data_IF_316266675687
#
_entry.id   IF_316266675687
#
_cell.length_a   1.000
_cell.length_b   1.000
_cell.length_c   1.000
_cell.angle_alpha   90.00
_cell.angle_beta   90.00
_cell.angle_gamma   90.00
#
_symmetry.space_group_name_H-M   'P 1'
#
loop_
_entity.id
_entity.type
_entity.pdbx_description
1 polymer ?
#
# COMPACT_ATOMS: atom_id res chain seq x y z
N UNK A 1 -2.53 4.97 -26.60
CA UNK A 1 -2.68 4.20 -25.81
C UNK A 1 -1.52 3.16 -25.50
N UNK A 2 -0.45 3.23 -24.70
CA UNK A 2 1.21 2.34 -24.93
C UNK A 2 0.41 1.17 -24.48
N UNK A 3 0.83 -0.14 -25.23
CA UNK A 3 0.34 -1.52 -24.84
C UNK A 3 0.91 -2.02 -23.82
N UNK A 4 -0.02 -2.01 -22.63
CA UNK A 4 0.53 -2.23 -21.06
C UNK A 4 1.16 -3.70 -21.17
N UNK A 5 0.40 -4.45 -21.61
CA UNK A 5 1.11 -5.92 -22.32
C UNK A 5 1.65 -5.98 -23.11
N UNK A 6 3.26 -5.81 -23.53
CA UNK A 6 4.27 -6.30 -24.09
C UNK A 6 4.88 -7.26 -23.02
N UNK A 7 5.71 -8.08 -23.89
CA UNK A 7 6.74 -9.08 -23.29
C UNK A 7 8.17 -8.40 -22.53
N UNK A 8 8.18 -7.14 -22.76
CA UNK A 8 9.16 -6.01 -21.85
C UNK A 8 8.14 -5.73 -20.47
N UNK A 9 7.36 -5.15 -20.71
CA UNK A 9 6.70 -4.47 -19.38
C UNK A 9 6.28 -5.70 -18.52
N UNK A 10 5.86 -6.61 -19.01
CA UNK A 10 5.62 -7.82 -18.34
C UNK A 10 7.07 -8.41 -17.71
N UNK A 11 8.23 -8.35 -18.04
CA UNK A 11 8.80 -8.77 -17.18
C UNK A 11 9.36 -7.41 -16.49
N UNK A 12 9.29 -6.91 -16.31
CA UNK A 12 9.61 -5.28 -15.67
C UNK A 12 8.46 -4.91 -14.52
N UNK A 13 7.38 -5.57 -14.88
CA UNK A 13 5.95 -5.96 -13.63
C UNK A 13 6.70 -6.99 -12.48
N UNK A 14 6.95 -8.05 -13.44
CA UNK A 14 7.11 -9.00 -12.12
C UNK A 14 8.58 -8.69 -11.83
N UNK A 15 9.64 -8.44 -12.10
CA UNK A 15 11.10 -7.91 -11.46
C UNK A 15 10.62 -6.72 -10.05
N UNK A 16 9.59 -5.80 -10.92
CA UNK A 16 9.31 -4.99 -9.66
C UNK A 16 8.43 -5.26 -8.59
N UNK A 17 7.20 -6.24 -8.55
CA UNK A 17 5.99 -6.85 -8.05
C UNK A 17 6.87 -7.80 -6.77
N UNK A 18 8.12 -8.39 -7.70
CA UNK A 18 8.87 -9.48 -6.69
C UNK A 18 9.85 -8.35 -5.83
N UNK A 19 10.27 -7.62 -6.25
CA UNK A 19 11.13 -6.58 -5.44
C UNK A 19 10.37 -5.89 -4.13
N UNK A 20 9.29 -5.45 -4.60
CA UNK A 20 8.27 -4.89 -3.54
C UNK A 20 7.96 -5.83 -2.76
N UNK A 21 7.33 -7.31 -3.29
CA UNK A 21 7.16 -8.21 -2.04
C UNK A 21 8.23 -8.65 -1.19
N UNK A 22 9.67 -8.56 -1.89
CA UNK A 22 10.80 -8.81 -0.71
C UNK A 22 10.70 -8.24 0.40
N UNK A 23 10.48 -6.77 -0.39
CA UNK A 23 10.81 -5.26 0.78
C UNK A 23 9.55 -5.48 1.56
N UNK A 24 8.21 -5.84 1.92
CA UNK A 24 6.91 -5.98 1.87
C UNK A 24 7.48 -7.39 3.24
N UNK A 25 8.16 -7.56 3.20
CA UNK A 25 8.65 -8.41 4.27
C UNK A 25 9.43 -8.38 5.50
N UNK A 26 10.12 -7.03 5.10
CA UNK A 26 10.82 -6.40 5.67
C UNK A 26 9.87 -5.18 6.76
N UNK A 27 9.15 -5.69 7.64
CA UNK A 27 8.14 -4.85 8.09
C UNK A 27 9.07 -4.41 9.12
N UNK A 28 8.62 -3.08 9.66
CA UNK A 28 9.30 -2.28 10.97
C UNK A 28 7.99 -2.15 11.54
N UNK A 29 7.81 -2.42 12.46
CA UNK A 29 6.54 -1.65 13.49
C UNK A 29 7.49 -0.12 14.08
N UNK A 30 6.12 0.44 14.45
CA UNK A 30 6.46 1.81 14.76
C UNK A 30 5.98 2.17 16.36
N UNK A 31 6.37 1.65 17.65
CA UNK A 31 5.72 1.37 18.72
C UNK A 31 5.83 2.75 19.02
N UNK A 32 6.45 3.88 18.90
CA UNK A 32 6.72 5.61 19.41
C UNK A 32 5.51 6.52 18.61
N UNK A 33 4.85 5.82 17.40
CA UNK A 33 3.82 6.78 16.68
C UNK A 33 2.82 5.85 16.75
N UNK A 34 2.35 4.45 16.51
CA UNK A 34 1.22 4.01 15.65
C UNK A 34 1.54 2.30 16.57
N UNK A 35 -0.04 1.88 17.10
CA UNK A 35 -0.07 0.72 17.72
C UNK A 35 1.01 -0.42 16.97
N UNK A 36 1.28 -1.06 17.86
CA UNK A 36 1.61 -2.35 17.35
C UNK A 36 1.72 -3.18 15.68
N UNK A 37 0.16 -3.00 15.53
CA UNK A 37 -0.29 -3.44 14.26
C UNK A 37 0.08 -2.96 13.37
N UNK A 38 0.35 -1.42 13.47
CA UNK A 38 0.66 -0.79 12.17
C UNK A 38 2.21 -1.29 11.89
N UNK A 39 2.67 -1.69 10.80
CA UNK A 39 3.74 -1.80 10.26
C UNK A 39 4.09 -0.66 8.82
N UNK A 40 5.89 -0.25 9.01
CA UNK A 40 6.30 0.46 7.69
C UNK A 40 6.82 -0.39 7.04
N UNK A 41 6.77 -0.29 5.76
CA UNK A 41 7.57 -1.29 4.84
C UNK A 41 7.88 -0.47 3.93
N UNK A 42 9.10 -0.38 2.71
CA UNK A 42 9.35 0.16 1.47
C UNK A 42 8.99 -0.62 0.21
N UNK A 43 7.83 -1.04 0.20
CA UNK A 43 7.64 -2.22 -0.78
C UNK A 43 6.79 -1.16 -1.99
N UNK A 44 6.28 -0.06 -1.17
CA UNK A 44 5.66 1.02 -2.15
C UNK A 44 6.83 1.86 -3.31
N UNK A 45 7.84 1.70 -2.90
CA UNK A 45 9.17 2.40 -3.81
C UNK A 45 9.20 1.66 -5.06
N UNK A 46 9.70 0.48 -5.02
CA UNK A 46 9.10 -0.37 -6.44
C UNK A 46 8.10 0.21 -7.35
N UNK A 47 7.09 -0.36 -6.44
CA UNK A 47 5.62 -0.55 -7.20
C UNK A 47 5.92 1.17 -7.95
N UNK A 48 6.20 2.63 -7.09
CA UNK A 48 5.67 3.90 -8.00
C UNK A 48 6.46 4.02 -8.53
N UNK A 49 7.85 3.28 -8.81
CA UNK A 49 9.14 3.68 -9.96
C UNK A 49 8.51 2.74 -11.13
N UNK A 50 8.57 1.73 -10.47
CA UNK A 50 7.45 0.76 -11.97
C UNK A 50 6.36 1.65 -12.74
N UNK A 51 5.24 1.83 -11.92
CA UNK A 51 3.86 3.32 -12.19
C UNK A 51 4.69 4.34 -13.16
N UNK A 52 5.50 4.83 -12.50
CA UNK A 52 5.90 6.11 -13.27
C UNK A 52 6.55 5.64 -14.90
N UNK A 53 7.29 4.33 -15.20
CA UNK A 53 7.73 3.85 -16.01
C UNK A 53 6.65 3.54 -17.21
N UNK A 54 5.70 2.16 -16.51
CA UNK A 54 4.40 1.91 -17.59
C UNK A 54 3.30 2.28 -17.25
N UNK A 55 3.09 2.76 -16.03
CA UNK A 55 2.20 3.85 -16.31
C UNK A 55 1.26 3.31 -15.26
N UNK A 56 -0.47 4.09 -14.72
CA UNK A 56 -1.42 4.02 -13.72
C UNK A 56 -1.68 1.99 -13.34
N UNK A 57 -2.02 1.86 -14.67
CA UNK A 57 -2.83 0.45 -14.95
C UNK A 57 -1.76 -0.46 -14.54
N UNK A 58 -0.35 -0.40 -14.62
CA UNK A 58 0.89 -1.34 -14.39
C UNK A 58 1.02 -1.44 -12.94
N UNK A 59 0.79 0.00 -12.49
CA UNK A 59 1.01 0.02 -10.77
C UNK A 59 -0.21 -0.82 -10.09
N UNK A 60 -0.98 -1.14 -10.52
CA UNK A 60 -2.49 -1.42 -10.32
C UNK A 60 -1.85 -3.22 -10.21
N UNK A 61 -1.55 -3.49 -10.94
CA UNK A 61 -1.19 -4.70 -11.37
C UNK A 61 0.04 -4.89 -10.37
N UNK A 62 0.81 -4.50 -10.70
CA UNK A 62 2.26 -4.38 -9.60
C UNK A 62 1.80 -5.52 -7.99
N UNK A 63 1.01 -4.03 -7.58
CA UNK A 63 0.47 -4.21 -6.10
C UNK A 63 -0.23 -5.35 -6.04
N UNK A 64 -1.02 -5.69 -6.84
CA UNK A 64 -2.32 -7.25 -6.15
C UNK A 64 -0.89 -7.99 -6.88
N UNK A 65 -0.09 -8.09 -7.65
CA UNK A 65 1.20 -9.57 -7.63
C UNK A 65 1.41 -9.17 -6.12
N UNK A 66 2.54 -8.27 -5.90
CA UNK A 66 2.97 -7.81 -4.20
C UNK A 66 2.58 -8.50 -3.45
N UNK A 67 0.90 -8.19 -3.40
CA UNK A 67 0.57 -8.97 -1.99
C UNK A 67 0.09 -10.35 -2.51
N UNK A 68 -0.29 -10.72 -3.47
CA UNK A 68 -0.38 -12.29 -3.36
C UNK A 68 0.75 -12.81 -3.51
N UNK A 69 1.92 -12.81 -3.47
CA UNK A 69 2.97 -13.00 -3.48
C UNK A 69 3.64 -13.14 -1.71
N UNK A 70 3.27 -11.89 -0.96
CA UNK A 70 3.02 -11.66 0.63
C UNK A 70 2.50 -12.88 1.23
N UNK A 71 0.76 -12.53 0.31
CA UNK A 71 0.09 -14.04 0.82
C UNK A 71 0.63 -15.69 0.78
N UNK A 72 1.40 -15.64 0.11
CA UNK A 72 2.01 -16.92 -0.61
C UNK A 72 3.15 -17.12 0.23
N UNK A 73 4.17 -16.54 0.87
CA UNK A 73 5.31 -16.25 1.70
C UNK A 73 5.05 -16.45 3.11
N UNK A 74 4.62 -15.21 3.40
CA UNK A 74 4.34 -14.96 4.87
C UNK A 74 3.22 -15.49 5.04
N UNK A 75 1.86 -15.54 4.67
CA UNK A 75 0.46 -15.42 4.95
C UNK A 75 -0.31 -14.54 5.20
N UNK A 76 -0.79 -14.62 6.19
CA UNK A 76 -2.14 -13.34 6.37
C UNK A 76 -2.50 -13.74 8.25
N UNK A 77 -1.75 -12.41 9.21
CA UNK A 77 -2.13 -12.11 10.19
C UNK A 77 -3.41 -11.63 10.18
N UNK A 78 -4.33 -11.03 9.57
CA UNK A 78 -5.52 -10.32 9.77
C UNK A 78 -6.74 -10.44 9.11
N UNK A 79 -6.50 -12.15 8.88
CA UNK A 79 -8.05 -12.59 7.88
C UNK A 79 -7.67 -11.87 6.56
N UNK A 80 -7.04 -12.06 6.21
CA UNK A 80 -7.21 -11.13 4.61
C UNK A 80 -7.32 -9.85 4.65
N UNK A 81 -8.36 -9.10 5.34
CA UNK A 81 -9.00 -7.77 5.16
C UNK A 81 -7.51 -7.22 5.39
N UNK A 82 -6.30 -6.94 6.14
CA UNK A 82 -5.09 -5.77 6.35
C UNK A 82 -4.43 -6.14 4.81
N UNK A 83 -4.18 -7.14 4.12
CA UNK A 83 -3.96 -7.55 3.20
C UNK A 83 -5.01 -6.85 2.17
N UNK A 84 -5.90 -6.69 2.03
CA UNK A 84 -6.94 -5.77 1.17
C UNK A 84 -6.82 -4.31 1.53
N UNK A 85 -6.95 -3.92 2.78
CA UNK A 85 -7.05 -2.80 2.97
C UNK A 85 -5.33 -2.32 2.43
N UNK A 86 -4.11 -2.89 2.55
CA UNK A 86 -2.87 -2.32 2.10
C UNK A 86 -3.04 -2.56 0.26
N UNK A 87 -3.51 -3.06 0.14
CA UNK A 87 -3.43 -2.81 -1.76
C UNK A 87 -4.79 -1.64 -2.31
N UNK A 88 -6.03 -1.59 -1.68
CA UNK A 88 -6.24 -0.15 -1.75
C UNK A 88 -5.31 0.65 -1.21
N UNK A 89 -5.08 1.17 -0.24
CA UNK A 89 -3.83 2.36 0.62
C UNK A 89 -2.66 2.22 -0.73
N UNK A 90 -2.41 0.79 -1.24
CA UNK A 90 -1.39 1.35 -2.50
C UNK A 90 -1.43 1.49 -3.54
N UNK A 91 -2.79 1.62 -4.04
CA UNK A 91 -3.51 1.72 -5.10
C UNK A 91 -3.76 3.06 -5.24
N UNK A 92 -4.61 3.72 -4.14
CA UNK A 92 -4.92 5.40 -3.62
C UNK A 92 -3.40 6.02 -4.10
N UNK A 93 -1.98 5.79 -3.34
CA UNK A 93 -0.75 6.33 -3.50
C UNK A 93 -0.37 5.91 -4.95
N UNK A 94 -0.20 5.01 -5.75
CA UNK A 94 0.18 4.89 -6.73
C UNK A 94 -0.66 4.91 -8.10
N UNK A 95 -1.40 5.13 -8.17
CA UNK A 95 -2.43 5.88 -9.30
C UNK A 95 -2.92 6.98 -9.63
N UNK A 96 -2.97 7.95 -8.79
CA UNK A 96 -2.83 9.33 -8.63
C UNK A 96 -1.50 10.03 -9.01
N UNK A 97 -0.40 9.19 -8.61
CA UNK A 97 1.14 9.75 -8.81
C UNK A 97 1.36 9.38 -10.02
N UNK A 98 1.01 8.22 -10.37
CA UNK A 98 2.04 8.05 -11.77
C UNK A 98 0.72 8.52 -12.86
N UNK A 99 -0.45 9.49 -12.77
CA UNK A 99 -1.29 9.94 -13.63
C UNK A 99 -0.92 11.11 -13.82
N UNK A 100 -0.25 12.05 -12.44
CA UNK A 100 0.33 13.23 -12.39
C UNK A 100 1.77 13.40 -13.20
N UNK A 101 2.10 12.33 -13.19
CA UNK A 101 3.77 12.04 -13.53
C UNK A 101 3.40 11.86 -14.95
N UNK A 102 2.69 11.08 -15.53
CA UNK A 102 2.51 10.50 -16.76
C UNK A 102 2.39 11.52 -18.26
N UNK A 103 1.41 12.39 -17.20
CA UNK A 103 1.27 13.90 -18.23
C UNK A 103 2.16 14.74 -18.80
N UNK A 104 3.07 15.01 -17.75
CA UNK A 104 4.27 15.39 -18.05
C UNK A 104 5.78 14.92 -17.00
N UNK A 105 6.52 14.63 -17.96
CA UNK A 105 7.46 13.05 -17.17
C UNK A 105 8.91 14.47 -16.82
N UNK A 106 8.50 14.66 -15.43
CA UNK A 106 9.70 16.03 -15.14
C UNK A 106 9.37 15.32 -13.72
N UNK A 107 11.08 15.95 -13.29
CA UNK A 107 11.01 15.68 -11.62
C UNK A 107 10.26 16.04 -10.47
N UNK A 108 9.42 17.36 -11.46
CA UNK A 108 8.59 18.33 -10.35
C UNK A 108 7.25 17.74 -10.45
N UNK A 109 6.86 16.92 -11.20
CA UNK A 109 5.91 16.18 -11.19
C UNK A 109 5.21 15.02 -10.86
N UNK A 110 6.67 14.28 -10.58
CA UNK A 110 7.02 13.13 -9.98
C UNK A 110 6.94 13.43 -8.56
N UNK A 111 7.16 14.67 -8.08
CA UNK A 111 7.03 15.06 -6.87
C UNK A 111 5.72 15.20 -5.99
N UNK A 112 4.86 16.30 -7.27
CA UNK A 112 3.79 16.35 -7.01
C UNK A 112 2.53 15.38 -6.96
N UNK A 113 3.08 14.71 -7.98
CA UNK A 113 2.62 13.05 -7.51
C UNK A 113 2.25 12.50 -6.42
N UNK A 114 3.72 12.32 -6.03
CA UNK A 114 4.13 11.81 -5.26
C UNK A 114 3.13 12.26 -3.70
N UNK A 115 3.38 13.78 -3.88
CA UNK A 115 2.31 14.33 -2.42
C UNK A 115 1.37 13.55 -2.89
N UNK A 116 0.53 14.49 -3.35
CA UNK A 116 -1.11 14.16 -4.12
C UNK A 116 -1.15 12.21 -3.86
N UNK A 117 -0.44 11.68 -4.22
CA UNK A 117 -0.71 10.44 -4.06
C UNK A 117 -0.62 10.06 -2.75
N UNK A 118 0.22 10.73 -2.16
CA UNK A 118 0.39 10.56 0.02
C UNK A 118 -1.05 11.16 0.44
N UNK A 119 -1.16 12.11 -0.25
CA UNK A 119 -2.77 12.74 0.47
C UNK A 119 -3.78 11.74 0.16
N UNK A 120 -4.23 11.34 -1.14
CA UNK A 120 -5.18 10.21 -1.25
C UNK A 120 -4.99 9.08 -0.11
N UNK A 121 -3.83 8.57 0.08
CA UNK A 121 -3.21 7.17 0.68
C UNK A 121 -3.97 7.21 2.48
N UNK A 122 -3.38 8.77 2.70
CA UNK A 122 -3.58 8.83 3.86
C UNK A 122 -5.23 8.94 3.88
N UNK A 123 -6.19 9.94 3.12
CA UNK A 123 -7.46 9.57 3.34
C UNK A 123 -8.19 8.32 3.49
N UNK A 124 -7.62 7.89 2.58
CA UNK A 124 -8.32 5.96 1.69
C UNK A 124 -7.57 5.28 3.26
N UNK A 125 -6.54 5.16 3.76
CA UNK A 125 -6.17 4.85 5.20
C UNK A 125 -7.07 5.19 6.43
N UNK A 126 -7.48 6.36 6.26
CA UNK A 126 -8.33 7.09 7.48
C UNK A 126 -10.10 6.10 7.30
N UNK A 127 -10.46 6.41 5.82
CA UNK A 127 -11.76 5.87 5.69
C UNK A 127 -11.53 4.17 6.17
N UNK A 128 -10.53 3.43 5.70
CA UNK A 128 -10.55 2.02 5.16
C UNK A 128 -10.40 1.57 6.96
N UNK A 129 -9.94 2.12 7.61
CA UNK A 129 -9.52 2.11 9.25
C UNK A 129 -10.61 2.09 9.61
N UNK A 130 -11.51 3.33 9.61
CA UNK A 130 -12.58 3.40 10.32
C UNK A 130 -13.63 2.35 9.83
N UNK A 131 -14.26 2.78 8.87
CA UNK A 131 -15.60 1.54 8.51
C UNK A 131 -14.95 0.14 7.88
N UNK A 132 -14.01 -0.04 7.76
CA UNK A 132 -13.17 -1.54 7.47
C UNK A 132 -12.73 -2.14 8.87
N UNK A 133 -11.56 -1.79 9.20
CA UNK A 133 -11.05 -2.63 10.07
C UNK A 133 -11.11 -2.85 11.22
N UNK A 134 -11.63 -1.74 11.70
CA UNK A 134 -12.49 -1.43 13.47
C UNK A 134 -13.42 -2.41 13.53
N UNK A 135 -14.57 -2.03 12.45
CA UNK A 135 -15.74 -3.14 12.65
C UNK A 135 -15.24 -4.67 12.51
N UNK A 136 -14.01 -5.04 11.64
CA UNK A 136 -13.92 -6.08 11.17
C UNK A 136 -13.23 -6.84 12.61
N UNK A 137 -11.91 -6.16 13.03
CA UNK A 137 -11.49 -6.38 14.07
C UNK A 137 -12.50 -6.51 15.52
N UNK A 138 -13.56 -5.71 15.65
CA UNK A 138 -14.56 -6.02 16.97
C UNK A 138 -15.77 -7.14 16.77
N UNK A 139 -15.71 -7.45 15.34
CA UNK A 139 -16.60 -8.91 15.37
C UNK A 139 -15.86 -10.04 15.11
N UNK A 140 -15.06 -10.24 14.70
CA UNK A 140 -13.77 -11.10 13.57
C UNK A 140 -12.89 -11.84 15.27
N UNK A 141 -12.32 -11.05 15.55
CA UNK A 141 -11.38 -10.65 17.03
C UNK A 141 -12.08 -10.58 18.33
N UNK A 142 -13.60 -10.62 18.67
CA UNK A 142 -13.81 -9.91 19.94
C UNK A 142 -13.17 -9.07 20.54
N UNK A 143 -12.22 -8.11 20.09
CA UNK A 143 -11.94 -7.36 20.75
C UNK A 143 -12.44 -6.12 21.12
N UNK A 144 -12.81 -5.57 22.29
CA UNK A 144 -13.52 -4.36 22.84
C UNK A 144 -13.14 -3.42 22.15
N UNK A 145 -13.91 -2.57 21.94
CA UNK A 145 -13.59 -0.84 20.71
C UNK A 145 -12.78 -0.30 22.17
N UNK A 146 -13.07 -0.12 23.09
CA UNK A 146 -12.04 0.55 24.39
C UNK A 146 -10.38 -0.22 23.82
N UNK A 147 -10.44 -1.38 23.99
CA UNK A 147 -9.09 -1.80 23.73
C UNK A 147 -7.79 -1.48 23.00
N UNK A 148 -8.68 -1.18 21.43
CA UNK A 148 -8.25 -0.69 20.69
C UNK A 148 -8.19 0.66 20.58
N UNK A 149 -8.81 2.03 20.95
CA UNK A 149 -8.81 3.50 21.56
C UNK A 149 -7.87 3.76 22.27
N UNK A 150 -7.67 2.58 23.38
CA UNK A 150 -7.26 2.80 24.19
C UNK A 150 -5.14 2.27 23.91
N UNK A 151 -5.26 1.39 23.15
CA UNK A 151 -3.79 1.00 22.70
C UNK A 151 -3.55 2.20 21.13
N UNK A 152 -4.21 2.91 20.63
CA UNK A 152 -3.90 4.50 20.19
C UNK A 152 -4.16 5.61 21.17
N UNK A 153 -4.08 5.03 22.45
CA UNK A 153 -4.23 6.67 23.23
C UNK A 153 -2.88 6.37 24.17
N UNK A 154 -2.09 5.15 24.35
CA UNK A 154 -1.35 4.95 25.11
C UNK A 154 -0.21 5.30 24.35
N UNK A 155 -0.06 6.23 23.06
CA UNK A 155 0.93 6.75 22.29
C UNK A 155 1.20 8.26 22.46
N UNK A 156 0.17 8.83 23.47
CA UNK A 156 -0.04 10.28 23.96
C UNK A 156 0.83 9.87 25.16
N UNK A 157 2.04 11.07 25.41
CA UNK A 157 2.56 11.43 26.64
C UNK A 157 1.68 11.91 27.81
#
# INVERSE_FOLDING_TARGET
>A
MKKVFTTKNLVLMAMFSALAAVLMLWEFPIPFIAPNFYEIDLSEIPILVGSFIMGPVSGVIMEAIKIILKLLIKGTSTAYVGDFANFCIGVCLVVPASIIYQKHKTKKNAFIGMLAGTLFMAVAGVVLNYFVMIPFYVKAFGMPLEAIIGAGAKIQP
#
